data_IF_156391576888
#
_entry.id   IF_156391576888
#
_cell.length_a   1.000
_cell.length_b   1.000
_cell.length_c   1.000
_cell.angle_alpha   90.00
_cell.angle_beta   90.00
_cell.angle_gamma   90.00
#
_symmetry.space_group_name_H-M   'P 1'
#
loop_
_entity.id
_entity.type
_entity.pdbx_description
1 polymer ?
#
# COMPACT_ATOMS: atom_id res chain seq x y z
N UNK A 1 -2.32 -23.31 70.45
CA UNK A 1 -3.68 -23.66 69.56
C UNK A 1 -2.76 -22.69 67.81
N UNK A 2 -2.13 -23.73 67.20
CA UNK A 2 -1.40 -23.12 66.62
C UNK A 2 -2.31 -23.04 65.31
N UNK A 3 -3.20 -21.91 64.60
CA UNK A 3 -3.49 -21.55 63.39
C UNK A 3 -2.84 -21.23 62.20
N UNK A 4 -2.76 -22.73 61.20
CA UNK A 4 -2.40 -22.88 59.91
C UNK A 4 -3.03 -21.98 59.52
N UNK A 5 -2.22 -20.97 58.95
CA UNK A 5 -2.61 -20.06 57.48
C UNK A 5 -2.92 -20.76 56.22
N UNK A 6 -3.46 -21.53 55.67
CA UNK A 6 -4.09 -21.85 54.16
C UNK A 6 -3.06 -20.94 53.47
N UNK A 7 -2.34 -21.45 52.98
CA UNK A 7 -1.35 -20.80 51.87
C UNK A 7 -2.33 -20.68 50.71
N UNK A 8 -3.31 -19.95 50.65
CA UNK A 8 -3.76 -19.87 49.63
C UNK A 8 -3.36 -19.82 48.01
N UNK A 9 -4.15 -20.75 47.32
CA UNK A 9 -3.49 -20.92 45.83
C UNK A 9 -4.32 -19.70 44.82
N UNK A 10 -3.64 -18.55 45.52
CA UNK A 10 -4.37 -17.55 44.63
C UNK A 10 -2.76 -17.02 43.84
N UNK A 11 -1.94 -17.96 43.56
CA UNK A 11 -0.88 -17.47 42.65
C UNK A 11 -0.69 -18.51 41.47
N UNK A 12 -1.72 -19.40 41.57
CA UNK A 12 -1.46 -19.95 40.11
C UNK A 12 -2.53 -19.64 39.20
N UNK A 13 -3.76 -19.21 39.83
CA UNK A 13 -4.68 -18.46 39.17
C UNK A 13 -4.03 -17.37 37.63
N UNK A 14 -3.42 -16.61 38.64
CA UNK A 14 -2.71 -15.53 38.06
C UNK A 14 -1.74 -16.01 37.11
N UNK A 15 -0.92 -17.09 37.43
CA UNK A 15 0.10 -17.37 36.34
C UNK A 15 -0.93 -17.97 35.29
N UNK A 16 -1.67 -18.65 35.48
CA UNK A 16 -2.78 -19.07 34.45
C UNK A 16 -3.07 -18.30 33.20
N UNK A 17 -3.42 -17.25 34.07
CA UNK A 17 -4.21 -16.15 33.03
C UNK A 17 -2.98 -15.52 32.65
N UNK A 18 -1.76 -15.24 32.72
CA UNK A 18 -0.63 -14.56 32.50
C UNK A 18 -0.34 -14.99 31.05
N UNK A 19 -0.63 -16.85 31.45
CA UNK A 19 -0.41 -17.56 30.44
C UNK A 19 -0.80 -17.13 28.94
N UNK A 20 -2.54 -17.38 28.67
CA UNK A 20 -3.00 -17.22 27.92
C UNK A 20 -2.99 -16.24 27.89
N UNK A 21 -2.67 -14.67 27.89
CA UNK A 21 -2.83 -13.36 27.52
C UNK A 21 -1.46 -13.24 26.89
N UNK A 22 -0.33 -13.78 27.01
CA UNK A 22 0.44 -14.01 26.17
C UNK A 22 0.76 -13.83 24.65
N UNK A 23 0.27 -15.33 24.55
CA UNK A 23 -0.06 -15.55 23.24
C UNK A 23 -1.33 -15.11 22.26
N UNK A 24 -2.24 -14.43 23.39
CA UNK A 24 -3.18 -13.71 22.30
C UNK A 24 -3.07 -12.39 22.03
N UNK A 25 -2.01 -11.40 23.05
CA UNK A 25 -1.17 -9.99 22.73
C UNK A 25 -0.57 -10.46 21.53
N UNK A 26 0.42 -11.56 21.42
CA UNK A 26 1.26 -11.60 20.27
C UNK A 26 0.46 -12.04 19.65
N UNK A 27 -0.41 -12.39 18.85
CA UNK A 27 -1.47 -12.88 18.31
C UNK A 27 -1.84 -11.29 17.45
N UNK A 28 -2.41 -10.66 18.52
CA UNK A 28 -3.22 -9.27 18.12
C UNK A 28 -2.01 -8.32 17.88
N UNK A 29 -0.81 -8.26 17.87
CA UNK A 29 0.10 -7.95 17.32
C UNK A 29 0.66 -7.86 15.97
N UNK A 30 0.91 -9.24 16.04
CA UNK A 30 0.84 -10.09 14.18
C UNK A 30 -0.12 -9.33 13.52
N UNK A 31 -1.44 -9.49 14.09
CA UNK A 31 -2.13 -8.60 13.20
C UNK A 31 -2.58 -7.61 12.52
N UNK A 32 -2.19 -6.69 13.70
CA UNK A 32 -1.94 -5.20 13.38
C UNK A 32 -0.60 -4.91 12.66
N UNK A 33 0.29 -5.61 12.50
CA UNK A 33 1.12 -5.46 11.87
C UNK A 33 0.72 -5.85 10.25
N UNK A 34 0.38 -7.13 10.06
CA UNK A 34 0.23 -7.28 8.70
C UNK A 34 -0.80 -6.01 8.22
N UNK A 35 -2.21 -6.02 8.67
CA UNK A 35 -2.73 -5.35 8.59
C UNK A 35 -1.87 -3.37 7.90
N UNK A 36 -1.02 -3.03 8.45
CA UNK A 36 -1.03 -1.71 8.78
C UNK A 36 0.26 -1.95 7.18
N UNK A 37 0.60 -3.27 6.90
CA UNK A 37 1.67 -3.32 5.66
C UNK A 37 0.50 -3.17 4.21
N UNK A 38 -0.91 -4.20 4.52
CA UNK A 38 -1.46 -3.89 3.41
C UNK A 38 -1.85 -2.42 3.02
N UNK A 39 -2.14 -1.69 4.29
CA UNK A 39 -2.93 -0.02 4.35
C UNK A 39 -1.78 0.92 3.41
N UNK A 40 -0.15 0.96 3.82
CA UNK A 40 0.79 1.70 3.80
C UNK A 40 1.26 1.16 2.13
N UNK A 41 0.82 0.01 1.57
CA UNK A 41 1.19 -0.25 0.16
C UNK A 41 0.09 0.07 -0.69
N UNK A 42 -1.20 0.38 -0.56
CA UNK A 42 -2.26 0.99 -1.14
C UNK A 42 -2.10 2.29 -1.52
N UNK A 43 -2.00 3.18 0.27
CA UNK A 43 -2.00 4.57 0.42
C UNK A 43 -0.40 4.87 -0.76
N UNK A 44 0.70 4.08 -0.61
CA UNK A 44 1.82 4.26 -1.68
C UNK A 44 1.67 4.32 -2.87
N UNK A 45 1.20 3.54 -3.59
CA UNK A 45 0.37 2.90 -4.87
C UNK A 45 -0.27 4.16 -5.34
N UNK A 46 -1.59 4.64 -4.55
CA UNK A 46 -2.03 5.25 -4.73
C UNK A 46 -1.49 7.04 -5.15
N UNK A 47 -0.80 7.54 -4.15
CA UNK A 47 0.50 8.53 -4.29
C UNK A 47 1.30 8.84 -5.49
N UNK A 48 1.92 7.24 -5.78
CA UNK A 48 2.56 7.11 -7.13
C UNK A 48 1.74 7.27 -8.47
N UNK A 49 0.42 6.81 -7.93
CA UNK A 49 -0.63 7.54 -9.55
C UNK A 49 -0.47 8.95 -9.00
N UNK A 50 -1.18 9.43 -8.37
CA UNK A 50 -1.38 10.97 -8.45
C UNK A 50 0.03 11.78 -8.67
N UNK A 51 1.25 11.55 -8.23
CA UNK A 51 2.31 12.25 -8.40
C UNK A 51 2.71 11.94 -10.15
N UNK A 52 2.50 10.92 -10.77
CA UNK A 52 2.85 10.57 -12.17
C UNK A 52 1.55 10.90 -12.92
N UNK A 53 0.12 11.24 -12.21
CA UNK A 53 -0.50 11.76 -13.26
C UNK A 53 0.01 13.76 -13.66
N UNK A 54 0.11 14.20 -11.93
CA UNK A 54 0.80 15.16 -12.25
C UNK A 54 2.16 15.88 -13.02
N UNK A 55 2.81 14.81 -12.74
CA UNK A 55 4.11 14.64 -13.57
C UNK A 55 3.66 14.70 -15.14
N UNK A 56 2.92 13.85 -15.69
CA UNK A 56 2.10 13.83 -17.28
C UNK A 56 2.27 14.99 -17.82
N UNK A 57 0.74 15.36 -16.43
CA UNK A 57 0.13 17.27 -16.99
C UNK A 57 0.94 18.26 -17.11
N UNK A 58 2.71 18.07 -16.36
CA UNK A 58 3.32 19.11 -16.79
C UNK A 58 3.61 18.26 -18.38
N UNK A 59 3.92 17.81 -18.97
CA UNK A 59 4.74 17.53 -19.95
C UNK A 59 4.10 18.57 -21.64
N UNK A 60 4.86 18.63 -22.38
CA UNK A 60 3.94 19.81 -23.66
C UNK A 60 3.49 18.38 -24.91
N UNK A 61 3.92 17.25 -24.66
CA UNK A 61 3.32 15.67 -25.72
C UNK A 61 2.97 14.54 -25.06
N UNK A 62 2.49 13.95 -25.62
CA UNK A 62 2.19 12.78 -24.98
C UNK A 62 3.11 12.11 -24.86
N UNK A 63 4.51 11.48 -25.76
CA UNK A 63 5.87 10.68 -25.49
C UNK A 63 6.17 11.06 -24.00
N UNK A 64 6.43 11.90 -23.88
CA UNK A 64 7.04 12.46 -22.65
C UNK A 64 6.47 12.88 -21.41
N UNK A 65 4.68 12.93 -22.03
CA UNK A 65 3.97 12.62 -20.56
C UNK A 65 4.20 11.04 -19.92
N UNK A 66 3.72 9.96 -21.08
CA UNK A 66 3.90 9.05 -20.73
C UNK A 66 5.77 8.37 -19.99
N UNK A 67 6.21 8.97 -20.36
CA UNK A 67 7.76 8.80 -19.56
C UNK A 67 7.96 9.45 -18.18
N UNK A 68 7.51 10.38 -18.02
CA UNK A 68 7.44 11.16 -17.31
C UNK A 68 6.92 10.68 -15.84
N UNK A 69 5.37 10.16 -16.38
CA UNK A 69 4.61 9.40 -15.37
C UNK A 69 5.64 7.97 -15.28
N UNK A 70 6.09 6.97 -16.06
CA UNK A 70 6.71 6.10 -15.72
C UNK A 70 7.64 6.04 -15.19
N UNK A 71 8.77 7.15 -14.92
CA UNK A 71 9.70 7.85 -14.21
C UNK A 71 9.69 7.67 -12.49
N UNK A 72 8.35 8.80 -12.80
CA UNK A 72 7.63 9.17 -11.25
C UNK A 72 7.06 7.86 -10.07
N UNK A 73 6.23 7.47 -11.06
CA UNK A 73 5.60 5.90 -10.89
C UNK A 73 6.71 4.90 -10.05
N UNK A 74 7.76 5.06 -11.23
CA UNK A 74 8.65 3.71 -10.67
C UNK A 74 9.61 4.44 -9.23
N UNK A 75 10.10 5.70 -9.57
CA UNK A 75 11.02 6.17 -8.30
C UNK A 75 9.82 6.32 -7.28
N UNK A 76 8.92 5.94 -7.20
CA UNK A 76 7.84 6.00 -5.62
C UNK A 76 7.56 4.52 -5.39
N UNK A 77 7.89 3.31 -6.05
CA UNK A 77 7.22 2.05 -6.17
C UNK A 77 8.86 1.37 -6.15
N UNK A 78 10.14 1.80 -5.50
CA UNK A 78 10.96 1.10 -5.34
C UNK A 78 11.38 -0.46 -4.60
N UNK A 79 10.20 -0.27 -3.26
CA UNK A 79 10.48 -1.37 -2.10
C UNK A 79 9.44 -2.88 -3.37
N UNK A 80 10.34 -3.58 -3.78
CA UNK A 80 9.52 -5.21 -3.93
C UNK A 80 8.07 -5.30 -2.99
N UNK A 81 8.27 -5.24 -1.85
CA UNK A 81 7.49 -5.21 -1.23
C UNK A 81 6.39 -4.83 -0.90
N UNK A 82 5.84 -3.76 -1.55
CA UNK A 82 4.95 -2.61 -1.56
C UNK A 82 4.52 -2.77 -3.04
N UNK A 83 5.32 -3.29 -4.09
CA UNK A 83 4.89 -3.39 -5.69
C UNK A 83 5.63 -3.92 -6.35
N UNK A 84 6.02 -5.40 -6.79
CA UNK A 84 6.68 -6.65 -6.82
C UNK A 84 6.98 -5.91 -8.60
N UNK A 85 6.02 -5.33 -9.16
CA UNK A 85 6.17 -5.48 -10.56
C UNK A 85 5.33 -4.33 -11.28
N UNK A 86 5.85 -2.83 -10.83
CA UNK A 86 4.88 -1.47 -11.03
C UNK A 86 5.09 -1.60 -12.23
N UNK A 87 3.50 -1.58 -12.88
CA UNK A 87 3.47 -0.78 -14.71
C UNK A 87 2.66 0.40 -14.51
N UNK A 88 3.09 1.57 -15.00
CA UNK A 88 2.36 2.96 -15.19
C UNK A 88 2.00 2.87 -16.52
N UNK A 89 0.66 3.48 -17.01
CA UNK A 89 0.11 3.45 -18.05
C UNK A 89 -0.52 4.90 -18.19
N UNK A 90 -0.69 5.40 -19.22
CA UNK A 90 -1.55 6.99 -19.45
C UNK A 90 -2.66 6.55 -20.55
N UNK A 91 -3.86 7.14 -19.76
CA UNK A 91 -4.75 7.16 -20.49
C UNK A 91 -5.23 8.66 -20.74
N UNK A 92 -6.59 8.45 -21.33
CA UNK A 92 -6.85 9.89 -21.94
C UNK A 92 -6.52 10.67 -23.47
N UNK A 93 -6.94 11.52 -23.50
CA UNK A 93 -6.48 12.45 -24.32
C UNK A 93 -5.66 13.40 -24.36
N UNK A 94 -4.87 13.95 -24.82
CA UNK A 94 -3.69 14.62 -24.22
C UNK A 94 -3.51 15.59 -25.30
N UNK A 95 -4.52 16.51 -24.78
CA UNK A 95 -4.69 18.47 -25.49
C UNK A 95 -4.91 19.72 -24.06
N UNK A 96 -4.82 20.36 -24.69
CA UNK A 96 -5.18 22.09 -23.68
C UNK A 96 -6.74 21.24 -23.02
N UNK A 97 -7.00 21.44 -21.55
CA UNK A 97 -8.10 21.84 -21.24
C UNK A 97 -9.10 20.19 -20.74
N UNK A 98 -7.99 19.22 -21.36
CA UNK A 98 -8.69 17.66 -21.27
C UNK A 98 -7.76 17.26 -19.64
N UNK A 99 -8.81 15.89 -19.19
CA UNK A 99 -8.72 15.41 -17.83
C UNK A 99 -7.61 14.11 -18.71
N UNK A 100 -6.17 13.67 -18.37
CA UNK A 100 -5.77 12.51 -18.44
C UNK A 100 -5.92 11.62 -17.33
N UNK A 101 -5.53 10.61 -17.26
CA UNK A 101 -5.54 9.45 -16.40
C UNK A 101 -4.22 8.31 -16.28
N UNK A 102 -3.82 8.47 -15.27
CA UNK A 102 -2.74 7.62 -14.93
C UNK A 102 -2.84 6.61 -14.21
N UNK A 103 -2.98 4.95 -14.80
CA UNK A 103 -2.98 4.41 -13.97
C UNK A 103 -1.76 3.22 -13.60
N UNK A 104 -1.39 2.80 -12.63
CA UNK A 104 -0.58 2.46 -11.71
C UNK A 104 -1.22 0.92 -11.18
N UNK A 105 -0.38 -0.11 -12.21
CA UNK A 105 -0.51 -1.32 -11.62
C UNK A 105 0.15 -2.27 -11.07
N UNK A 106 0.10 -2.52 -9.48
CA UNK A 106 1.15 -3.24 -8.69
C UNK A 106 0.78 -4.65 -8.23
N UNK A 107 1.24 -5.92 -8.29
CA UNK A 107 1.30 -7.18 -7.73
C UNK A 107 1.77 -7.50 -6.86
N UNK A 108 0.98 -7.66 -5.90
CA UNK A 108 1.64 -7.85 -4.49
C UNK A 108 2.08 -8.91 -4.41
N UNK A 109 3.12 -9.08 -3.70
CA UNK A 109 4.20 -10.26 -3.57
C UNK A 109 3.49 -10.70 -1.84
N UNK A 110 3.41 -11.94 -2.34
CA UNK A 110 2.85 -13.00 -1.04
C UNK A 110 3.80 -13.75 -0.72
N UNK A 111 5.09 -13.50 -0.96
CA UNK A 111 6.59 -13.87 0.07
C UNK A 111 6.14 -13.71 1.33
N UNK A 112 6.47 -14.97 1.89
CA UNK A 112 6.52 -14.87 3.48
C UNK A 112 4.88 -15.38 4.15
N UNK A 113 3.57 -14.99 3.64
CA UNK A 113 2.18 -15.47 3.37
C UNK A 113 1.70 -16.56 3.26
N UNK A 114 2.31 -17.32 2.87
CA UNK A 114 1.80 -18.89 2.72
C UNK A 114 0.89 -19.75 3.40
N UNK A 115 0.60 -19.24 4.97
CA UNK A 115 -0.08 -19.86 5.25
C UNK A 115 -1.01 -19.11 6.03
N UNK A 116 -1.14 -17.35 5.06
CA UNK A 116 -2.71 -16.81 5.12
C UNK A 116 -3.71 -17.60 4.07
N UNK A 117 -4.91 -17.98 4.13
CA UNK A 117 -5.76 -17.82 3.27
C UNK A 117 -6.23 -16.94 3.01
N UNK A 118 -6.23 -16.26 1.95
CA UNK A 118 -6.93 -15.42 0.97
C UNK A 118 -6.56 -13.78 0.87
N UNK A 119 -5.26 -13.37 0.64
CA UNK A 119 -5.23 -12.38 0.43
C UNK A 119 -5.50 -12.54 -1.44
N UNK A 120 -6.12 -11.97 -2.15
CA UNK A 120 -6.56 -11.84 -3.19
C UNK A 120 -5.13 -11.69 -4.10
N UNK A 121 -4.17 -12.27 -4.26
CA UNK A 121 -3.06 -12.44 -5.52
C UNK A 121 -3.34 -12.05 -6.90
N UNK A 122 -3.95 -10.83 -7.05
CA UNK A 122 -4.22 -10.09 -8.22
C UNK A 122 -3.49 -8.95 -8.12
N UNK A 123 -3.26 -8.71 -9.56
CA UNK A 123 -2.53 -7.32 -10.02
C UNK A 123 -3.81 -6.21 -9.53
N UNK A 124 -3.44 -5.12 -8.15
CA UNK A 124 -3.80 -4.33 -7.98
C UNK A 124 -3.59 -3.03 -8.93
N UNK A 125 -5.00 -1.77 -9.67
CA UNK A 125 -4.96 -1.00 -10.17
C UNK A 125 -5.29 0.37 -9.73
N UNK A 126 -4.64 1.45 -9.68
CA UNK A 126 -4.41 2.43 -8.94
C UNK A 126 -4.94 3.59 -9.94
N UNK A 127 -5.74 4.26 -10.25
CA UNK A 127 -5.95 5.49 -11.00
C UNK A 127 -6.12 6.78 -10.82
N UNK A 128 -4.96 7.58 -10.79
CA UNK A 128 -5.45 9.13 -10.77
C UNK A 128 -5.35 9.87 -12.23
N UNK A 129 -6.15 11.46 -11.90
CA UNK A 129 -6.21 12.19 -12.95
C UNK A 129 -5.76 13.52 -12.74
N UNK A 130 -5.40 13.88 -13.99
CA UNK A 130 -4.86 15.59 -13.80
C UNK A 130 -5.49 15.93 -15.30
N UNK A 131 -5.66 17.35 -15.25
CA UNK A 131 -5.79 18.33 -16.22
C UNK A 131 -4.74 19.08 -16.43
N UNK A 132 -5.02 18.85 -18.05
CA UNK A 132 -3.58 19.60 -18.83
C UNK A 132 -4.26 21.36 -18.45
N UNK A 133 -3.14 21.75 -17.86
CA UNK A 133 -3.35 23.74 -18.50
C UNK A 133 -3.40 24.20 -19.64
N UNK A 134 -5.14 24.49 -19.33
CA UNK A 134 -5.47 25.17 -21.48
C UNK A 134 -4.63 26.21 -21.84
N UNK A 135 -3.78 26.66 -20.78
CA UNK A 135 -2.87 27.77 -21.24
C UNK A 135 -1.87 27.57 -22.13
N UNK A 136 -1.31 26.05 -21.54
CA UNK A 136 0.44 25.38 -21.91
C UNK A 136 0.32 25.08 -23.69
N UNK A 137 0.92 26.01 -24.40
CA UNK A 137 1.33 25.39 -25.38
C UNK A 137 1.36 23.62 -25.41
N UNK A 138 0.77 22.71 -26.61
CA UNK A 138 1.20 21.63 -26.56
C UNK A 138 1.63 20.92 -27.78
N UNK A 139 2.19 21.02 -27.94
CA UNK A 139 3.35 20.30 -29.53
C UNK A 139 2.06 18.90 -29.82
N UNK A 140 1.77 19.45 -31.21
CA UNK A 140 1.18 18.27 -31.84
C UNK A 140 2.05 16.77 -31.82
#
# INVERSE_FOLDING_TARGET
MFRRRGLGDDGSSDALGMALIAPAALALAIAVLLISRGVDSRATAQSAAEAAAQAAAQQRNRGDAQVAAQQVGAAMLTDPSTCASPSVRLGGTFAPGETISVTVSCSTSTAGLELVPSTPAGPQAYTAFAVIDPFRGVDP
#
